data_IF_032038053337
#
_entry.id   IF_032038053337
#
_cell.length_a   1.000
_cell.length_b   1.000
_cell.length_c   1.000
_cell.angle_alpha   90.00
_cell.angle_beta   90.00
_cell.angle_gamma   90.00
#
_symmetry.space_group_name_H-M   'P 1'
#
loop_
_entity.id
_entity.type
_entity.pdbx_description
1 polymer ?
#
# COMPACT_ATOMS: atom_id res chain seq x y z
N UNK A 1 22.84 -47.14 35.08
CA UNK A 1 23.72 -46.19 36.09
C UNK A 1 22.77 -44.35 35.07
N UNK A 2 22.02 -43.96 36.35
CA UNK A 2 21.32 -42.38 36.26
C UNK A 2 22.24 -41.34 36.73
N UNK A 3 22.41 -40.79 35.99
CA UNK A 3 22.93 -39.57 36.73
C UNK A 3 21.86 -37.95 35.73
N UNK A 4 21.32 -37.21 36.60
CA UNK A 4 20.43 -36.67 35.99
C UNK A 4 21.10 -34.67 36.49
N UNK A 5 21.29 -34.25 35.31
CA UNK A 5 21.57 -32.75 36.08
C UNK A 5 20.43 -31.58 35.28
N UNK A 6 19.49 -31.68 35.65
CA UNK A 6 19.40 -29.89 36.69
C UNK A 6 19.22 -28.71 35.71
N UNK A 7 18.07 -27.97 35.96
CA UNK A 7 17.29 -27.10 35.38
C UNK A 7 17.70 -25.99 36.46
N UNK A 8 18.07 -24.75 35.32
CA UNK A 8 18.05 -23.36 35.97
C UNK A 8 17.63 -22.51 35.40
N UNK A 9 16.19 -22.09 34.93
CA UNK A 9 15.73 -20.94 35.42
C UNK A 9 16.44 -19.70 35.39
N UNK A 10 16.00 -18.51 34.69
CA UNK A 10 16.43 -17.07 34.15
C UNK A 10 15.30 -16.33 34.42
N UNK A 11 15.23 -15.12 34.47
CA UNK A 11 14.25 -14.92 35.27
C UNK A 11 13.54 -13.76 34.19
N UNK A 12 11.59 -13.33 34.64
CA UNK A 12 10.72 -13.01 34.82
C UNK A 12 11.35 -11.37 34.99
N UNK A 13 11.54 -10.40 33.95
CA UNK A 13 12.21 -8.69 34.40
C UNK A 13 10.58 -8.14 34.49
N UNK A 14 10.25 -7.80 35.71
CA UNK A 14 9.09 -7.09 35.95
C UNK A 14 9.01 -5.59 35.52
N UNK A 15 7.69 -5.06 34.86
CA UNK A 15 7.70 -3.72 34.79
C UNK A 15 8.00 -2.36 35.05
N UNK A 16 8.61 -1.48 34.32
CA UNK A 16 8.52 -0.07 34.90
C UNK A 16 7.05 0.36 34.78
N UNK A 17 6.83 1.35 35.64
CA UNK A 17 5.61 2.07 35.78
C UNK A 17 6.52 3.55 35.20
N UNK A 18 5.71 3.81 33.76
CA UNK A 18 5.82 5.38 33.55
C UNK A 18 5.19 6.38 34.55
N UNK A 19 5.52 7.20 35.40
CA UNK A 19 4.65 8.32 36.16
C UNK A 19 4.50 9.30 35.04
N UNK A 20 3.33 9.75 35.43
CA UNK A 20 2.22 11.07 35.14
C UNK A 20 3.41 12.05 36.00
N UNK A 21 4.19 12.98 35.35
CA UNK A 21 3.84 14.33 35.59
C UNK A 21 4.43 15.60 34.84
N UNK A 22 3.95 16.21 34.21
CA UNK A 22 4.50 17.91 34.27
C UNK A 22 3.20 18.26 33.52
N UNK A 23 3.14 19.51 34.38
CA UNK A 23 1.80 20.30 34.43
C UNK A 23 2.61 21.75 33.84
N UNK A 24 2.59 22.47 33.12
CA UNK A 24 3.02 23.92 33.55
C UNK A 24 2.34 24.48 32.08
N UNK A 25 0.99 25.65 32.16
CA UNK A 25 0.85 26.59 32.22
C UNK A 25 0.98 27.87 31.76
N UNK A 26 0.50 28.35 30.18
CA UNK A 26 0.00 29.69 29.72
C UNK A 26 1.12 30.16 29.42
N UNK A 27 1.05 31.80 28.63
CA UNK A 27 -0.40 32.04 28.47
C UNK A 27 -1.14 32.63 27.09
N UNK A 28 -2.58 33.47 26.87
CA UNK A 28 -3.24 33.69 25.84
C UNK A 28 -2.59 35.04 24.72
N UNK A 29 -3.64 34.87 23.78
CA UNK A 29 -3.65 35.92 22.89
C UNK A 29 -4.01 35.82 21.53
N UNK A 30 -4.82 35.68 20.42
CA UNK A 30 -5.50 36.94 20.69
C UNK A 30 -6.89 36.05 19.66
N UNK A 31 -8.28 36.77 19.90
CA UNK A 31 -9.34 36.35 19.47
C UNK A 31 -9.78 37.43 18.28
N UNK A 32 -10.39 37.26 17.22
CA UNK A 32 -10.05 37.88 15.61
C UNK A 32 -11.50 37.32 14.91
N UNK A 33 -12.40 38.23 14.50
CA UNK A 33 -13.98 38.23 14.59
C UNK A 33 -14.79 37.26 13.23
N UNK A 34 -15.87 36.94 13.60
CA UNK A 34 -16.65 36.28 12.97
C UNK A 34 -17.34 36.93 12.02
N UNK A 35 -17.05 36.30 10.82
CA UNK A 35 -17.79 36.95 9.42
C UNK A 35 -18.73 35.70 8.91
N UNK A 36 -20.12 35.34 9.02
CA UNK A 36 -21.20 34.70 8.70
C UNK A 36 -21.69 35.20 7.43
N UNK A 37 -21.75 35.18 6.12
CA UNK A 37 -23.28 35.24 5.48
C UNK A 37 -23.88 34.20 4.99
N UNK A 38 -24.93 33.94 5.30
CA UNK A 38 -26.13 32.88 5.04
C UNK A 38 -26.29 32.37 3.49
N UNK A 39 -26.77 31.35 3.26
CA UNK A 39 -27.79 30.99 2.55
C UNK A 39 -28.37 31.73 1.30
N UNK A 40 -28.31 31.16 -0.04
CA UNK A 40 -29.56 31.14 -0.47
C UNK A 40 -29.52 29.58 -1.46
N UNK A 41 -30.87 29.38 -1.66
CA UNK A 41 -31.32 28.12 -2.10
C UNK A 41 -31.80 28.63 -3.87
N UNK A 42 -31.30 27.41 -4.49
CA UNK A 42 -31.91 27.64 -6.19
C UNK A 42 -31.96 26.36 -6.45
N UNK A 43 -32.62 25.55 -6.56
CA UNK A 43 -33.62 25.13 -7.73
C UNK A 43 -32.82 24.52 -8.89
N UNK A 44 -33.52 23.09 -9.22
CA UNK A 44 -32.96 22.08 -9.72
C UNK A 44 -34.02 23.07 -11.04
N UNK A 45 -33.46 22.74 -12.83
CA UNK A 45 -34.06 22.61 -13.73
C UNK A 45 -33.46 21.83 -14.37
N UNK A 46 -34.33 20.58 -14.96
CA UNK A 46 -34.22 19.76 -16.24
C UNK A 46 -34.06 20.75 -17.11
N UNK A 47 -33.30 20.18 -18.27
CA UNK A 47 -32.95 20.18 -19.88
C UNK A 47 -32.76 18.73 -20.71
N UNK A 48 -33.10 17.87 -20.60
CA UNK A 48 -33.13 16.70 -21.77
C UNK A 48 -32.56 17.37 -22.50
N UNK A 49 -31.26 16.77 -23.15
CA UNK A 49 -30.66 17.03 -24.60
C UNK A 49 -30.13 15.55 -25.23
N UNK A 50 -31.29 14.31 -25.54
CA UNK A 50 -30.80 13.51 -26.50
C UNK A 50 -30.34 13.39 -27.82
N UNK A 51 -28.81 13.52 -27.29
CA UNK A 51 -28.60 13.34 -28.36
C UNK A 51 -28.22 11.87 -29.24
N UNK A 52 -29.35 11.60 -30.72
CA UNK A 52 -29.42 10.52 -30.91
C UNK A 52 -27.94 10.58 -31.92
N UNK A 53 -27.17 9.27 -31.46
CA UNK A 53 -26.17 9.35 -32.52
C UNK A 53 -26.68 7.45 -33.00
N UNK A 54 -26.96 7.61 -34.48
CA UNK A 54 -27.05 6.29 -35.06
C UNK A 54 -25.06 5.71 -35.13
N UNK A 55 -25.22 4.92 -35.00
CA UNK A 55 -24.50 3.85 -35.72
C UNK A 55 -24.83 2.90 -36.16
N UNK A 56 -25.13 2.66 -37.45
CA UNK A 56 -25.55 1.26 -37.71
C UNK A 56 -24.24 0.58 -38.27
N UNK A 57 -23.92 -0.73 -37.89
CA UNK A 57 -21.89 -1.07 -38.32
C UNK A 57 -22.01 -2.39 -37.31
N UNK A 58 -22.56 -3.45 -38.25
CA UNK A 58 -22.10 -4.48 -37.94
C UNK A 58 -21.81 -5.30 -36.49
N UNK A 59 -22.06 -6.76 -36.21
CA UNK A 59 -21.89 -7.49 -35.12
C UNK A 59 -20.66 -8.16 -35.34
N UNK A 60 -19.72 -8.29 -34.33
CA UNK A 60 -19.41 -9.95 -34.35
C UNK A 60 -19.63 -10.02 -32.52
N UNK A 61 -19.64 -11.37 -32.54
CA UNK A 61 -20.25 -12.30 -31.54
C UNK A 61 -19.88 -11.92 -30.14
N UNK A 62 -20.68 -11.48 -29.20
CA UNK A 62 -21.12 -10.96 -28.07
C UNK A 62 -20.58 -12.35 -27.19
N UNK A 63 -18.65 -12.69 -27.08
CA UNK A 63 -18.53 -13.22 -25.88
C UNK A 63 -19.03 -12.14 -24.33
N UNK A 64 -20.01 -12.50 -23.73
CA UNK A 64 -20.60 -12.21 -22.71
C UNK A 64 -19.31 -11.87 -22.06
N UNK A 65 -18.69 -10.91 -21.15
CA UNK A 65 -17.74 -10.32 -20.06
C UNK A 65 -18.49 -10.34 -19.20
N UNK A 66 -18.38 -11.56 -18.49
CA UNK A 66 -18.92 -11.56 -16.93
C UNK A 66 -18.54 -10.80 -16.06
N UNK A 67 -18.90 -9.44 -16.16
CA UNK A 67 -18.35 -8.35 -15.05
C UNK A 67 -18.90 -9.26 -13.83
N UNK A 68 -17.79 -9.42 -13.12
CA UNK A 68 -17.59 -9.97 -11.41
C UNK A 68 -17.81 -8.71 -10.91
N UNK A 69 -19.26 -8.05 -10.54
CA UNK A 69 -19.15 -7.15 -9.31
C UNK A 69 -18.93 -7.94 -8.37
N UNK A 70 -17.83 -7.64 -7.49
CA UNK A 70 -17.75 -8.23 -6.31
C UNK A 70 -18.66 -7.81 -5.53
N UNK A 71 -19.45 -8.72 -4.87
CA UNK A 71 -20.26 -9.31 -3.54
C UNK A 71 -19.68 -8.18 -2.49
N UNK A 72 -20.87 -6.66 -2.27
CA UNK A 72 -19.79 -6.22 -1.18
C UNK A 72 -19.94 -7.10 0.11
N UNK A 73 -19.07 -7.76 0.17
CA UNK A 73 -18.25 -8.08 1.92
C UNK A 73 -18.47 -7.31 2.55
N UNK A 74 -18.85 -6.68 3.75
CA UNK A 74 -19.45 -5.93 4.64
C UNK A 74 -17.90 -4.88 4.59
N UNK A 75 -17.94 -3.80 4.04
CA UNK A 75 -16.44 -2.87 3.97
C UNK A 75 -16.36 -2.02 5.29
N UNK A 76 -15.55 -2.61 6.01
CA UNK A 76 -14.78 -2.81 7.09
C UNK A 76 -13.37 -1.89 6.13
N UNK A 77 -14.14 -0.51 5.17
CA UNK A 77 -13.04 0.06 4.62
C UNK A 77 -12.14 1.29 5.40
N UNK A 78 -11.35 1.53 6.51
CA UNK A 78 -10.26 2.02 6.69
C UNK A 78 -9.85 2.65 5.48
N UNK A 79 -10.10 3.94 5.41
CA UNK A 79 -9.74 4.80 3.59
C UNK A 79 -8.40 5.69 5.02
N UNK A 80 -7.52 5.95 4.38
CA UNK A 80 -6.17 6.81 4.17
C UNK A 80 -6.71 8.34 4.49
N UNK A 81 -6.69 8.87 5.15
CA UNK A 81 -7.32 10.15 5.59
C UNK A 81 -6.26 11.31 4.80
N UNK A 82 -4.73 11.24 5.72
CA UNK A 82 -3.72 12.11 5.02
C UNK A 82 -2.56 10.52 5.05
N UNK A 83 -1.60 10.53 3.99
CA UNK A 83 -0.40 10.17 4.12
C UNK A 83 0.85 11.05 4.41
N UNK A 84 1.68 11.00 5.14
CA UNK A 84 2.46 11.65 5.43
C UNK A 84 3.52 11.37 5.31
N UNK A 85 4.23 10.17 4.57
CA UNK A 85 5.42 9.73 4.24
C UNK A 85 5.37 8.87 2.83
N UNK A 86 5.77 8.34 2.10
CA UNK A 86 5.57 7.31 1.18
C UNK A 86 7.11 7.41 0.23
N UNK A 87 7.48 6.32 0.21
CA UNK A 87 8.66 5.35 -0.16
C UNK A 87 7.98 4.08 -1.21
N UNK A 88 8.75 3.99 -2.23
CA UNK A 88 8.79 3.04 -3.49
C UNK A 88 9.91 2.42 -3.47
N UNK A 89 9.42 0.82 -2.86
CA UNK A 89 10.62 0.00 -2.24
C UNK A 89 10.40 -0.98 -3.58
N UNK A 90 12.27 -1.36 -3.70
CA UNK A 90 12.71 -3.16 -4.32
C UNK A 90 12.83 -3.97 -3.81
N UNK A 91 12.46 -5.27 -3.69
CA UNK A 91 12.77 -6.31 -3.01
C UNK A 91 14.70 -6.75 -3.96
N UNK A 92 15.51 -6.83 -3.16
CA UNK A 92 16.82 -7.45 -3.85
C UNK A 92 16.89 -8.44 -3.32
N UNK A 93 16.62 -9.13 -2.52
CA UNK A 93 16.79 -10.08 -2.01
C UNK A 93 15.75 -10.76 -0.75
N UNK A 94 14.89 -11.75 -0.62
CA UNK A 94 14.21 -12.53 0.05
C UNK A 94 14.74 -13.72 1.12
N UNK A 95 14.75 -13.56 1.91
CA UNK A 95 14.72 -14.65 2.90
C UNK A 95 13.69 -15.63 3.71
N UNK A 96 13.04 -16.74 2.95
CA UNK A 96 11.78 -17.39 3.78
C UNK A 96 12.44 -18.23 5.12
N UNK A 97 13.47 -18.11 5.16
CA UNK A 97 13.91 -19.20 6.77
C UNK A 97 13.88 -17.71 7.84
N UNK A 98 14.44 -17.14 7.55
CA UNK A 98 14.46 -15.91 8.33
C UNK A 98 13.34 -15.19 8.42
N UNK A 99 12.43 -15.19 7.46
CA UNK A 99 11.24 -14.37 7.37
C UNK A 99 11.31 -12.97 7.27
N UNK A 100 12.34 -12.63 6.64
CA UNK A 100 12.66 -10.98 5.56
C UNK A 100 13.10 -10.97 4.74
N UNK A 101 12.92 -9.49 4.22
CA UNK A 101 13.83 -9.27 3.06
C UNK A 101 14.39 -8.50 2.99
N UNK A 102 15.67 -7.93 1.60
CA UNK A 102 16.66 -6.97 1.69
C UNK A 102 15.68 -6.21 0.65
N UNK A 103 15.47 -4.73 0.89
CA UNK A 103 15.55 -3.59 -0.30
C UNK A 103 15.85 -2.48 -0.28
N UNK A 104 16.17 -2.48 -1.36
CA UNK A 104 16.44 -0.55 -1.72
C UNK A 104 15.15 -0.04 -1.44
N UNK A 105 14.97 1.46 -0.98
CA UNK A 105 13.80 2.12 -0.79
C UNK A 105 13.98 3.58 -1.51
N UNK A 106 13.12 3.91 -1.98
CA UNK A 106 13.69 5.38 -2.51
C UNK A 106 12.25 6.44 -1.54
N UNK A 107 12.57 7.38 -1.19
CA UNK A 107 11.61 8.47 -0.75
C UNK A 107 10.88 9.39 -1.93
N UNK A 108 9.22 9.01 -2.00
CA UNK A 108 8.72 9.79 -2.88
C UNK A 108 7.95 11.06 -2.42
N UNK A 109 8.60 11.25 -1.04
CA UNK A 109 8.02 12.85 -0.60
C UNK A 109 9.30 13.68 -0.38
N UNK A 110 10.62 13.08 -0.55
CA UNK A 110 11.45 13.82 -0.47
C UNK A 110 12.78 13.57 -1.81
N UNK A 111 12.89 13.99 -2.77
CA UNK A 111 13.36 12.95 -3.93
C UNK A 111 15.44 13.18 -3.94
N UNK A 112 15.13 14.48 -3.00
CA UNK A 112 16.06 14.38 -2.83
C UNK A 112 17.18 13.74 -1.65
N UNK A 113 16.72 12.87 -1.19
CA UNK A 113 17.03 11.80 -0.50
C UNK A 113 17.46 10.74 -0.93
N UNK A 114 18.86 10.26 -0.67
CA UNK A 114 19.28 8.85 -1.30
C UNK A 114 18.88 7.70 -1.25
N UNK A 115 18.75 7.12 -1.59
CA UNK A 115 18.50 5.52 -1.92
C UNK A 115 18.72 4.59 -1.02
N UNK A 116 17.70 4.02 -0.29
CA UNK A 116 18.55 3.22 1.30
C UNK A 116 18.27 2.30 0.97
N UNK A 117 19.44 1.06 1.81
CA UNK A 117 18.70 -0.16 2.07
C UNK A 117 18.50 -0.42 3.46
N UNK A 118 17.30 -1.64 3.42
CA UNK A 118 16.55 -1.33 4.31
C UNK A 118 16.12 -3.09 4.34
N UNK A 119 16.17 -4.36 5.87
CA UNK A 119 16.17 -4.96 6.37
C UNK A 119 14.05 -5.36 6.45
N UNK A 120 13.21 -5.86 6.09
CA UNK A 120 12.05 -5.64 6.44
C UNK A 120 11.63 -7.14 6.59
N UNK A 121 11.02 -7.41 8.05
CA UNK A 121 10.10 -8.63 7.98
C UNK A 121 8.60 -8.78 7.37
N UNK A 122 8.46 -10.52 7.41
CA UNK A 122 7.09 -10.21 6.57
C UNK A 122 6.44 -9.91 7.36
N UNK A 123 6.10 -10.21 8.79
CA UNK A 123 5.20 -9.83 9.84
C UNK A 123 4.73 -7.95 9.09
N UNK A 124 5.76 -7.03 9.05
CA UNK A 124 5.61 -5.76 8.44
C UNK A 124 4.13 -5.82 7.20
N UNK A 125 4.34 -6.54 6.46
CA UNK A 125 3.40 -6.83 5.05
C UNK A 125 1.85 -7.15 5.54
N UNK A 126 1.28 -6.72 4.72
CA UNK A 126 -0.23 -7.60 5.02
C UNK A 126 0.02 -8.66 4.31
N UNK A 127 -0.85 -9.88 5.40
CA UNK A 127 -0.83 -11.37 5.05
C UNK A 127 -1.24 -11.77 3.39
N UNK A 128 -2.06 -10.75 3.13
CA UNK A 128 -2.75 -11.49 1.67
C UNK A 128 -1.80 -10.68 0.80
N UNK A 129 -0.46 -10.18 0.91
CA UNK A 129 1.04 -9.71 0.00
C UNK A 129 2.26 -10.84 0.23
N UNK A 130 1.81 -11.35 1.37
CA UNK A 130 2.97 -12.30 1.24
C UNK A 130 3.72 -13.14 0.37
N UNK A 131 2.73 -13.47 -0.66
CA UNK A 131 2.74 -14.30 -1.43
C UNK A 131 3.54 -13.74 -2.93
N UNK A 132 3.51 -12.55 -2.53
CA UNK A 132 4.37 -11.38 -3.60
C UNK A 132 5.59 -11.02 -3.27
N UNK A 133 6.05 -11.40 -2.06
CA UNK A 133 7.50 -11.31 -1.52
C UNK A 133 8.28 -12.04 -2.49
N UNK A 134 9.16 -11.07 -3.44
CA UNK A 134 9.99 -12.16 -4.28
C UNK A 134 10.89 -10.83 -4.93
N UNK A 135 12.17 -11.75 -5.46
CA UNK A 135 13.36 -10.78 -5.80
C UNK A 135 12.85 -10.45 -6.86
N UNK A 136 13.38 -8.67 -7.18
CA UNK A 136 12.66 -7.53 -7.71
C UNK A 136 11.20 -7.12 -7.85
N UNK A 137 10.35 -7.83 -6.73
CA UNK A 137 9.23 -7.20 -6.80
C UNK A 137 9.24 -5.75 -6.25
N UNK A 138 8.30 -5.22 -6.41
CA UNK A 138 7.98 -3.45 -6.32
C UNK A 138 7.09 -3.90 -5.00
N UNK A 139 6.92 -2.49 -4.23
CA UNK A 139 6.16 -2.27 -2.83
C UNK A 139 6.53 -0.61 -2.75
N UNK A 140 5.19 -0.36 -1.92
CA UNK A 140 4.85 0.87 -1.50
C UNK A 140 4.88 0.75 -0.27
N UNK A 141 5.48 1.68 0.92
CA UNK A 141 5.52 1.54 2.23
C UNK A 141 5.04 3.18 2.18
N UNK A 142 3.75 3.42 3.02
CA UNK A 142 3.30 4.20 3.23
C UNK A 142 3.24 4.73 4.84
N UNK A 143 3.44 5.80 5.66
CA UNK A 143 3.02 6.50 6.84
C UNK A 143 2.22 7.48 6.76
N UNK A 144 1.49 7.51 8.02
CA UNK A 144 0.08 9.03 7.72
C UNK A 144 -0.91 8.09 8.82
N UNK A 145 -2.39 8.90 8.44
CA UNK A 145 -3.48 8.77 9.54
C UNK A 145 -4.37 8.04 8.42
N UNK A 146 -5.26 7.19 9.28
CA UNK A 146 -6.33 6.03 8.57
C UNK A 146 -7.91 6.10 9.65
N UNK A 147 -8.88 6.17 9.04
CA UNK A 147 -9.98 6.46 9.69
C UNK A 147 -10.93 5.51 9.43
N UNK A 148 -11.56 4.78 10.22
CA UNK A 148 -12.47 3.53 10.15
C UNK A 148 -13.98 4.49 9.70
N UNK A 149 -14.45 3.81 7.88
CA UNK A 149 -15.88 3.96 7.66
C UNK A 149 -16.54 2.98 9.08
N UNK A 150 -17.56 3.16 9.63
CA UNK A 150 -18.41 3.11 10.34
C UNK A 150 -19.57 2.47 9.63
N UNK A 151 -20.45 1.36 10.41
CA UNK A 151 -21.53 0.84 9.62
C UNK A 151 -22.84 2.05 9.27
N UNK A 152 -22.75 3.20 10.11
CA UNK A 152 -23.65 4.25 9.88
C UNK A 152 -23.20 5.27 8.53
N UNK A 153 -22.18 5.12 7.99
CA UNK A 153 -21.58 5.89 7.32
C UNK A 153 -20.43 7.23 7.84
N UNK A 154 -20.39 7.23 9.07
CA UNK A 154 -19.87 8.19 10.06
C UNK A 154 -18.26 7.51 10.47
N UNK A 155 -17.65 8.88 10.15
CA UNK A 155 -15.93 8.52 9.85
C UNK A 155 -15.57 8.33 11.35
N UNK A 156 -14.94 7.24 11.45
CA UNK A 156 -14.45 6.74 12.80
C UNK A 156 -13.56 7.92 13.65
N UNK A 157 -12.66 7.83 14.56
CA UNK A 157 -11.63 8.10 14.92
C UNK A 157 -10.20 8.24 13.82
N UNK A 158 -9.50 9.21 13.88
CA UNK A 158 -8.00 9.03 12.92
C UNK A 158 -7.58 8.08 14.28
N UNK A 159 -6.52 7.06 13.16
CA UNK A 159 -5.37 6.67 13.85
C UNK A 159 -4.27 6.79 13.29
N UNK A 160 -3.08 7.06 13.37
CA UNK A 160 -1.59 6.24 12.73
C UNK A 160 -1.30 4.64 12.65
N UNK A 161 -1.05 5.00 10.84
CA UNK A 161 -0.91 3.95 10.24
C UNK A 161 0.16 3.97 9.58
N UNK A 162 1.08 2.58 9.75
CA UNK A 162 2.09 2.41 8.51
C UNK A 162 1.25 0.94 7.51
N UNK A 163 1.31 1.37 6.47
CA UNK A 163 1.26 -0.21 5.55
C UNK A 163 2.40 -0.35 4.75
N UNK A 164 2.74 -1.45 3.88
CA UNK A 164 3.19 -2.16 2.99
C UNK A 164 2.65 -2.94 1.47
N UNK A 165 2.30 -2.33 0.70
CA UNK A 165 1.74 -3.10 -0.03
C UNK A 165 2.25 -3.09 -1.25
N UNK A 166 2.31 -4.46 -2.13
CA UNK A 166 3.01 -4.71 -3.26
C UNK A 166 2.17 -4.66 -4.27
N UNK A 167 3.13 -4.12 -5.10
CA UNK A 167 2.28 -4.21 -6.73
C UNK A 167 2.01 -5.35 -6.87
N UNK A 168 0.74 -5.68 -7.46
CA UNK A 168 0.48 -6.88 -8.14
C UNK A 168 0.38 -6.75 -9.66
N UNK A 169 0.91 -7.29 -10.20
CA UNK A 169 1.37 -7.40 -11.65
C UNK A 169 -0.03 -8.00 -12.03
N UNK A 170 -0.59 -7.56 -13.60
CA UNK A 170 -1.82 -8.43 -14.05
C UNK A 170 -0.95 -9.65 -14.67
N UNK A 171 -2.35 -10.51 -14.47
CA UNK A 171 -1.75 -12.14 -14.79
C UNK A 171 -1.23 -11.76 -16.48
N UNK A 172 -0.10 -12.17 -16.50
CA UNK A 172 0.52 -12.46 -17.96
C UNK A 172 0.21 -13.59 -19.00
N UNK A 173 -0.25 -13.82 -20.20
CA UNK A 173 -0.30 -15.39 -20.91
C UNK A 173 0.83 -15.37 -20.78
N UNK A 174 0.54 -17.15 -21.08
CA UNK A 174 1.83 -18.37 -21.38
C UNK A 174 2.66 -17.28 -22.97
N UNK A 175 1.75 -16.88 -23.62
CA UNK A 175 2.15 -16.36 -25.02
C UNK A 175 3.04 -15.57 -24.86
N UNK A 176 2.53 -14.09 -23.73
CA UNK A 176 3.36 -13.30 -23.91
C UNK A 176 4.54 -13.49 -23.11
N UNK A 177 4.61 -13.97 -21.88
CA UNK A 177 5.79 -14.96 -21.30
C UNK A 177 6.81 -15.04 -22.44
N UNK A 178 6.29 -15.89 -23.15
CA UNK A 178 7.73 -16.84 -24.32
C UNK A 178 7.62 -15.55 -25.03
N UNK A 179 6.55 -14.73 -25.55
CA UNK A 179 7.14 -13.42 -26.23
C UNK A 179 8.28 -12.85 -25.77
N UNK A 180 8.40 -12.43 -24.68
CA UNK A 180 9.79 -11.87 -23.66
C UNK A 180 10.62 -12.62 -23.45
N UNK A 181 10.65 -13.58 -22.86
CA UNK A 181 11.56 -14.67 -22.84
C UNK A 181 12.88 -14.70 -23.98
N UNK A 182 11.85 -14.31 -25.39
CA UNK A 182 12.45 -14.58 -26.69
C UNK A 182 12.92 -13.52 -26.75
N UNK A 183 12.80 -12.10 -26.97
CA UNK A 183 12.99 -10.94 -26.61
C UNK A 183 14.42 -10.99 -25.87
N UNK A 184 14.25 -11.07 -24.68
CA UNK A 184 15.59 -10.58 -23.63
C UNK A 184 16.69 -11.60 -24.18
N UNK A 185 16.62 -13.32 -24.54
CA UNK A 185 17.47 -13.85 -25.28
C UNK A 185 18.20 -13.14 -26.01
N UNK A 186 17.32 -12.78 -27.28
CA UNK A 186 17.91 -12.17 -28.16
C UNK A 186 18.72 -10.52 -28.23
N UNK A 187 18.18 -9.98 -27.21
CA UNK A 187 18.88 -8.78 -26.51
C UNK A 187 20.18 -8.90 -26.08
N UNK A 188 20.13 -10.55 -25.10
CA UNK A 188 21.51 -10.54 -24.12
C UNK A 188 22.31 -11.37 -25.35
N UNK A 189 22.60 -11.60 -26.34
CA UNK A 189 22.96 -12.39 -27.38
C UNK A 189 23.48 -11.24 -28.15
N UNK A 190 22.77 -10.02 -27.91
CA UNK A 190 23.34 -8.81 -29.16
C UNK A 190 24.87 -7.97 -28.33
N UNK A 191 24.27 -7.50 -26.91
CA UNK A 191 24.72 -7.05 -26.06
C UNK A 191 26.28 -8.11 -25.89
N UNK A 192 26.00 -9.09 -25.46
CA UNK A 192 27.53 -10.51 -25.06
C UNK A 192 28.62 -10.68 -26.29
N UNK A 193 27.30 -10.82 -27.30
CA UNK A 193 28.04 -11.39 -28.46
C UNK A 193 29.19 -10.38 -29.24
N UNK A 194 29.21 -8.81 -28.77
CA UNK A 194 30.14 -7.79 -29.63
C UNK A 194 31.25 -7.57 -28.85
N UNK A 195 32.03 -8.05 -27.54
CA UNK A 195 32.68 -8.13 -27.05
C UNK A 195 34.05 -9.16 -27.51
N UNK A 196 34.11 -10.01 -28.41
CA UNK A 196 34.64 -11.13 -28.89
C UNK A 196 35.63 -10.79 -30.62
N UNK A 197 35.68 -9.28 -30.39
CA UNK A 197 36.77 -8.69 -31.57
C UNK A 197 37.98 -8.01 -31.15
#
# INVERSE_FOLDING_TARGET
MAVAEKLDAYETVDGLPFDDKASMVAPNLRRGPDVIPSREATSRKSSTAEVMVECVGSSPQSGAVKVFRPESTEYRVSAWENISQSWEGRVIYNDPDAREFVAIIRDLTCKSNPDEEVVIGHESVLHSDLDLISDGAVFFWNIGSCRKILASGKLGPSKHKYEIRFRRLPPMSAERLAEIRKQSKELSERLHGNHSA
#
